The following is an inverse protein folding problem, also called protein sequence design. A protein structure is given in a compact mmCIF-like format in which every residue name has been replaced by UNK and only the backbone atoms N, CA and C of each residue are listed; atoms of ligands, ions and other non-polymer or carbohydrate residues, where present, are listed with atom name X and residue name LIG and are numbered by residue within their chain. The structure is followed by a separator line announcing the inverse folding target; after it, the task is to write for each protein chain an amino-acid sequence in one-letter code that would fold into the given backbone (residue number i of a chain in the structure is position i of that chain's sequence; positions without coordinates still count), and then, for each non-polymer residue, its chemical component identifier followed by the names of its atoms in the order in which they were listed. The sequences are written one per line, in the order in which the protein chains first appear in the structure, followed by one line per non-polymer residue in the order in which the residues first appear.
data_IF_133633113404
#
_entry.id   IF_133633113404
#
_cell.length_a   1.000
_cell.length_b   1.000
_cell.length_c   1.000
_cell.angle_alpha   90.00
_cell.angle_beta   90.00
_cell.angle_gamma   90.00
#
_symmetry.space_group_name_H-M   'P 1'
#
loop_
_entity.id
_entity.type
_entity.pdbx_description
1 polymer ?
#
# COMPACT_ATOMS: atom_id res chain seq x y z
N UNK A 1 10.53 13.37 21.08
CA UNK A 1 10.10 13.16 19.89
C UNK A 1 10.53 14.42 18.73
N UNK A 2 11.04 14.38 17.73
CA UNK A 2 11.48 16.09 16.83
C UNK A 2 10.04 15.83 15.76
N UNK A 3 9.27 16.61 16.63
CA UNK A 3 7.84 16.79 15.72
C UNK A 3 7.46 18.14 15.93
N UNK A 4 6.34 18.69 15.27
CA UNK A 4 5.74 19.90 15.55
C UNK A 4 6.43 20.99 14.24
N UNK A 5 6.80 21.81 14.11
CA UNK A 5 7.71 23.16 13.54
C UNK A 5 9.37 22.77 13.75
N UNK A 6 9.75 23.21 12.99
CA UNK A 6 11.44 23.18 12.58
C UNK A 6 11.55 23.47 14.18
N UNK A 7 11.60 24.80 14.86
CA UNK A 7 12.32 25.33 16.05
C UNK A 7 12.18 23.87 16.77
N UNK A 8 11.08 23.30 16.79
CA UNK A 8 10.49 22.20 17.75
C UNK A 8 11.50 20.88 17.43
N UNK A 9 11.77 20.94 16.24
CA UNK A 9 12.03 19.78 15.94
C UNK A 9 13.73 19.96 16.45
N UNK A 10 14.09 20.94 16.18
CA UNK A 10 15.82 21.07 16.52
C UNK A 10 15.93 21.02 17.90
N UNK A 11 14.99 21.94 18.77
CA UNK A 11 15.46 21.85 19.98
C UNK A 11 15.29 20.43 20.48
N UNK A 12 14.04 19.42 20.36
CA UNK A 12 13.76 18.15 20.31
C UNK A 12 15.05 17.57 20.15
N UNK A 13 16.18 17.64 18.68
CA UNK A 13 17.60 16.79 18.63
C UNK A 13 18.37 17.26 19.54
N UNK A 14 18.48 18.91 19.33
CA UNK A 14 19.49 19.42 20.60
C UNK A 14 19.70 18.86 21.86
N UNK A 15 18.71 18.22 22.15
CA UNK A 15 18.45 17.67 23.62
C UNK A 15 19.04 16.60 23.86
N UNK A 16 19.80 16.19 24.44
CA UNK A 16 20.65 14.94 25.06
C UNK A 16 19.39 13.26 25.08
N UNK A 17 19.53 12.92 24.27
CA UNK A 17 18.52 11.65 24.50
C UNK A 17 19.21 10.36 24.49
N UNK A 18 18.68 9.37 24.58
CA UNK A 18 19.21 8.04 24.35
C UNK A 18 18.12 7.23 23.07
N UNK A 19 16.91 7.88 22.64
CA UNK A 19 16.21 7.82 21.75
C UNK A 19 15.89 9.05 20.89
N UNK A 20 15.54 9.11 19.83
CA UNK A 20 15.54 10.23 18.86
C UNK A 20 14.39 9.38 17.55
N UNK A 21 13.09 10.11 18.11
CA UNK A 21 12.18 9.48 16.86
C UNK A 21 11.51 11.00 15.89
N UNK A 22 11.97 10.62 14.98
CA UNK A 22 11.52 11.89 13.87
C UNK A 22 10.58 10.43 12.53
N UNK A 23 9.44 11.64 11.85
CA UNK A 23 8.86 11.52 10.41
C UNK A 23 9.69 10.95 9.57
N UNK A 24 9.69 9.79 8.85
CA UNK A 24 10.41 9.13 7.52
C UNK A 24 10.18 11.04 6.28
N UNK A 25 9.55 11.71 6.30
CA UNK A 25 9.52 12.30 5.56
C UNK A 25 10.23 13.52 6.08
N UNK A 26 10.99 13.46 7.09
CA UNK A 26 11.92 14.45 7.62
C UNK A 26 13.21 14.35 7.77
N UNK A 27 13.27 12.64 7.11
CA UNK A 27 14.84 12.18 6.73
C UNK A 27 16.07 13.37 5.93
N UNK A 28 15.18 13.52 4.64
CA UNK A 28 15.48 14.66 4.17
C UNK A 28 16.29 15.78 4.15
N UNK A 29 15.55 16.53 5.51
CA UNK A 29 15.83 17.87 5.92
C UNK A 29 16.48 17.70 7.58
N UNK A 30 16.20 16.35 7.71
CA UNK A 30 17.64 16.15 9.03
C UNK A 30 18.88 16.08 8.27
N UNK A 31 18.84 15.57 7.55
CA UNK A 31 20.56 15.10 6.87
C UNK A 31 21.08 16.61 5.93
N UNK A 32 20.20 16.87 4.97
CA UNK A 32 20.48 18.30 4.27
C UNK A 32 20.44 19.59 5.22
N UNK A 33 19.31 20.03 5.64
CA UNK A 33 18.87 20.66 6.05
C UNK A 33 18.77 21.65 7.44
N UNK A 34 19.18 20.59 7.93
CA UNK A 34 18.80 21.01 10.03
C UNK A 34 19.88 21.73 10.47
N UNK A 35 21.25 21.42 9.62
CA UNK A 35 22.44 21.73 10.59
C UNK A 35 23.00 20.97 11.68
N UNK A 36 22.02 19.67 12.12
CA UNK A 36 22.22 18.76 13.25
C UNK A 36 22.93 17.97 12.75
N UNK A 37 24.14 17.76 13.00
CA UNK A 37 25.10 16.40 13.10
C UNK A 37 24.87 15.26 13.23
N UNK A 38 24.87 14.34 12.22
CA UNK A 38 24.55 12.95 12.05
C UNK A 38 25.42 12.03 12.95
N UNK A 39 25.20 11.95 13.99
CA UNK A 39 26.47 11.28 15.02
C UNK A 39 25.19 10.04 15.79
N UNK A 40 24.49 9.23 14.99
CA UNK A 40 23.50 8.36 15.32
C UNK A 40 24.29 6.91 15.23
N UNK A 41 25.00 6.02 16.23
CA UNK A 41 25.24 4.63 16.15
C UNK A 41 24.42 3.79 15.59
N UNK A 42 23.12 3.97 15.63
CA UNK A 42 21.88 3.04 15.55
C UNK A 42 20.51 3.63 14.29
N UNK A 43 19.94 3.31 13.93
CA UNK A 43 18.91 3.49 12.34
C UNK A 43 17.99 2.39 12.99
N UNK A 44 17.00 2.70 13.31
CA UNK A 44 15.69 1.88 13.10
C UNK A 44 14.53 2.68 12.26
N UNK A 45 14.32 1.91 10.96
CA UNK A 45 13.49 2.31 10.52
C UNK A 45 12.55 1.15 10.20
N UNK A 46 11.38 2.11 10.69
CA UNK A 46 9.82 1.27 10.45
C UNK A 46 8.96 1.78 9.03
N UNK A 47 8.40 0.58 8.67
CA UNK A 47 8.05 1.02 6.83
C UNK A 47 9.28 0.94 6.33
N UNK A 48 10.04 0.01 6.23
CA UNK A 48 11.31 0.26 5.22
C UNK A 48 11.10 0.39 3.97
N UNK A 49 9.70 -0.31 3.26
CA UNK A 49 8.94 -0.26 1.99
C UNK A 49 8.83 1.13 1.66
N UNK A 50 8.62 2.23 2.61
CA UNK A 50 9.40 3.40 2.39
C UNK A 50 10.17 4.15 1.63
N UNK A 51 11.55 2.74 1.43
CA UNK A 51 12.80 3.17 1.09
C UNK A 51 12.94 2.45 0.02
N UNK A 52 11.82 1.89 -0.89
CA UNK A 52 11.58 1.32 -2.30
C UNK A 52 12.24 1.82 -3.13
N UNK A 53 11.98 3.20 -3.36
CA UNK A 53 12.53 4.04 -4.40
C UNK A 53 13.93 4.55 -4.58
N UNK A 54 14.38 4.03 -5.02
CA UNK A 54 16.36 4.51 -5.07
C UNK A 54 16.46 6.11 -5.50
N UNK A 55 15.36 6.15 -6.31
CA UNK A 55 15.20 7.50 -6.85
C UNK A 55 15.03 8.57 -5.97
N UNK A 56 13.98 8.38 -4.70
CA UNK A 56 13.65 8.82 -3.71
C UNK A 56 14.42 9.73 -3.07
N UNK A 57 14.33 11.42 -2.11
CA UNK A 57 15.16 12.05 -2.23
C UNK A 57 15.32 11.52 -0.57
N UNK A 58 14.16 11.41 -0.30
CA UNK A 58 14.44 10.25 1.76
C UNK A 58 15.87 9.25 1.36
N UNK A 59 15.68 8.36 0.24
CA UNK A 59 16.55 7.22 0.09
C UNK A 59 18.03 8.16 0.21
N UNK A 60 18.12 8.61 -1.00
CA UNK A 60 19.62 9.49 -1.57
C UNK A 60 20.10 10.39 -0.05
N UNK A 61 19.23 11.06 0.82
CA UNK A 61 20.16 11.59 2.19
C UNK A 61 20.15 10.13 2.89
N UNK A 62 19.29 9.63 3.37
CA UNK A 62 20.13 8.57 4.16
C UNK A 62 21.27 7.93 3.73
N UNK A 63 21.27 8.32 2.31
CA UNK A 63 22.71 6.86 2.07
C UNK A 63 23.64 7.54 2.28
N UNK A 64 23.56 9.06 2.29
CA UNK A 64 24.81 9.72 2.26
C UNK A 64 25.72 9.91 3.93
N UNK A 65 24.82 9.52 4.75
CA UNK A 65 25.19 8.91 6.16
C UNK A 65 25.10 8.19 6.40
N UNK A 66 24.32 6.90 6.11
CA UNK A 66 24.65 5.55 6.13
C UNK A 66 25.97 4.92 6.59
N UNK A 67 27.22 5.40 6.03
CA UNK A 67 28.22 4.53 6.19
C UNK A 67 28.94 5.29 7.82
N UNK A 68 28.34 6.13 8.07
CA UNK A 68 28.51 6.75 9.39
C UNK A 68 28.04 5.83 10.74
N UNK A 69 26.42 4.99 10.15
CA UNK A 69 25.61 4.59 11.24
C UNK A 69 26.37 2.85 11.44
N UNK A 70 26.68 2.38 12.52
CA UNK A 70 27.37 1.12 12.85
C UNK A 70 26.02 0.07 12.76
N UNK A 71 25.09 0.38 12.90
CA UNK A 71 23.79 -1.02 13.08
C UNK A 71 23.28 -0.14 12.43
N UNK A 72 21.70 -0.79 11.23
CA UNK A 72 20.55 -0.51 11.21
C UNK A 72 19.88 -1.74 10.85
N UNK A 73 18.20 -1.35 11.15
CA UNK A 73 17.30 -2.43 11.72
C UNK A 73 16.20 -1.42 10.70
N UNK A 74 15.69 -2.45 9.52
CA UNK A 74 14.38 -2.34 9.23
C UNK A 74 13.45 -3.35 9.28
N UNK A 75 12.19 -2.50 9.70
CA UNK A 75 10.69 -3.20 10.23
C UNK A 75 10.12 -3.07 8.53
N UNK A 76 9.09 -3.60 8.49
CA UNK A 76 8.11 -3.93 7.15
C UNK A 76 6.97 -4.98 6.74
N UNK A 77 6.14 -4.87 7.38
CA UNK A 77 4.93 -5.68 6.87
C UNK A 77 5.08 -6.39 5.65
N UNK A 78 5.17 -5.53 4.78
CA UNK A 78 5.68 -5.58 3.07
C UNK A 78 7.09 -5.07 2.38
N UNK A 79 7.33 -6.32 2.45
CA UNK A 79 8.76 -6.10 2.06
C UNK A 79 9.08 -5.72 0.12
N UNK A 80 8.05 -6.83 -0.23
CA UNK A 80 8.02 -6.73 -1.47
C UNK A 80 6.68 -6.64 -2.77
N UNK A 81 6.40 -5.20 -2.11
CA UNK A 81 5.07 -4.66 -2.59
C UNK A 81 4.85 -4.26 -3.72
N UNK A 82 5.62 -4.36 -4.64
CA UNK A 82 6.07 -4.03 -6.30
C UNK A 82 6.91 -5.53 -6.96
N UNK A 83 7.08 -6.07 -6.05
CA UNK A 83 8.28 -7.49 -6.71
C UNK A 83 9.22 -7.22 -6.26
N UNK A 84 10.01 -8.24 -6.56
CA UNK A 84 11.55 -8.53 -5.85
C UNK A 84 12.43 -7.27 -6.35
N UNK A 85 12.12 -6.09 -7.03
CA UNK A 85 12.62 -5.27 -7.23
C UNK A 85 12.97 -3.98 -6.40
N UNK A 86 11.51 -4.05 -5.30
CA UNK A 86 11.60 -3.33 -4.85
C UNK A 86 12.51 -3.24 -3.57
N UNK A 87 13.29 -4.66 -3.23
CA UNK A 87 14.51 -5.31 -2.32
C UNK A 87 15.48 -4.88 -2.63
N UNK A 88 15.79 -4.08 -3.54
CA UNK A 88 17.10 -3.63 -3.89
C UNK A 88 17.52 -2.59 -2.88
N UNK A 89 16.54 -1.31 -3.34
CA UNK A 89 17.50 -0.07 -2.22
C UNK A 89 17.03 -0.33 -0.89
N UNK A 90 15.93 -1.30 -0.48
CA UNK A 90 15.68 -1.61 0.95
C UNK A 90 17.04 -2.55 1.78
N UNK A 91 17.75 -3.14 0.66
CA UNK A 91 18.80 -3.84 1.51
C UNK A 91 20.09 -3.05 1.22
N UNK A 92 19.68 -2.13 -0.01
CA UNK A 92 21.54 -1.01 -0.23
C UNK A 92 21.05 -0.02 1.23
N UNK A 93 20.21 0.17 1.54
CA UNK A 93 20.45 1.35 3.03
C UNK A 93 20.27 0.25 3.99
N UNK A 94 20.56 -1.13 3.92
CA UNK A 94 20.78 -2.07 5.30
C UNK A 94 22.52 -2.57 5.23
N UNK A 95 22.80 -2.74 4.07
CA UNK A 95 23.88 -3.55 4.12
C UNK A 95 24.87 -2.46 3.47
N UNK A 96 24.59 -1.62 2.81
CA UNK A 96 25.34 -1.10 1.85
C UNK A 96 25.58 -1.89 0.75
N UNK A 97 24.94 -3.02 0.63
CA UNK A 97 24.50 -3.56 -0.88
C UNK A 97 25.58 -4.81 -1.13
N UNK A 98 26.02 -5.10 -0.03
CA UNK A 98 26.47 -6.61 0.05
C UNK A 98 26.31 -7.97 -0.46
N UNK A 99 24.80 -7.82 0.01
CA UNK A 99 23.91 -9.16 -0.69
C UNK A 99 23.34 -9.07 -2.18
N UNK A 100 22.53 -7.75 -2.70
CA UNK A 100 22.21 -7.37 -3.50
C UNK A 100 23.42 -6.83 -4.90
N UNK A 101 24.38 -6.47 -4.21
CA UNK A 101 24.73 -5.17 -5.25
C UNK A 101 24.77 -3.88 -4.79
N UNK A 102 25.98 -3.30 -4.83
CA UNK A 102 26.09 -1.57 -4.62
C UNK A 102 24.98 -0.86 -6.28
N UNK A 103 24.46 -1.55 -6.93
CA UNK A 103 23.97 -0.56 -8.47
C UNK A 103 22.90 -1.56 -8.71
N UNK A 104 21.59 -0.36 -8.99
CA UNK A 104 20.71 -0.93 -9.69
C UNK A 104 20.75 -2.00 -10.73
N UNK A 105 21.65 -1.39 -11.94
CA UNK A 105 22.26 -1.94 -12.82
C UNK A 105 22.71 -3.23 -12.83
N UNK A 106 23.45 -3.47 -11.79
CA UNK A 106 23.82 -4.86 -12.19
C UNK A 106 23.20 -5.81 -11.13
N UNK A 107 22.17 -5.72 -10.50
CA UNK A 107 20.73 -6.39 -9.65
C UNK A 107 19.74 -6.67 -10.82
N UNK A 108 19.29 -5.60 -11.29
CA UNK A 108 18.50 -5.90 -12.77
C UNK A 108 19.01 -6.62 -13.78
N UNK A 109 20.12 -6.77 -14.02
CA UNK A 109 21.33 -7.80 -15.29
C UNK A 109 21.18 -8.62 -14.54
N UNK A 110 21.33 -9.31 -12.99
CA UNK A 110 21.89 -10.50 -12.19
C UNK A 110 20.79 -11.26 -12.34
N UNK A 111 19.22 -10.73 -11.68
CA UNK A 111 18.11 -11.28 -11.70
C UNK A 111 16.62 -11.46 -12.54
N UNK A 112 16.91 -9.96 -13.36
CA UNK A 112 15.52 -10.13 -14.08
C UNK A 112 16.40 -10.23 -16.03
N UNK A 113 14.84 -10.30 -16.47
CA UNK A 113 14.80 -9.85 -18.04
C UNK A 113 13.95 -8.87 -18.14
N UNK A 114 14.15 -7.44 -19.06
CA UNK A 114 13.48 -6.92 -19.49
C UNK A 114 12.23 -7.72 -20.09
N UNK A 115 10.86 -7.53 -19.84
CA UNK A 115 9.60 -7.82 -19.82
C UNK A 115 8.79 -6.85 -21.07
N UNK A 116 7.88 -6.23 -21.08
CA UNK A 116 7.41 -4.76 -22.09
C UNK A 116 8.92 -3.36 -21.83
N UNK A 117 9.26 -3.85 -23.02
CA UNK A 117 10.44 -2.29 -23.45
C UNK A 117 9.62 -2.04 -24.43
N UNK A 118 10.26 -0.60 -24.56
CA UNK A 118 9.89 0.82 -25.58
C UNK A 118 10.73 1.53 -26.07
N UNK A 119 11.39 0.97 -27.13
CA UNK A 119 12.11 1.68 -28.04
C UNK A 119 13.84 1.10 -26.53
N UNK A 120 14.35 2.06 -26.59
CA UNK A 120 16.09 2.28 -25.39
C UNK A 120 15.40 1.91 -23.66
N UNK A 121 13.68 1.87 -23.23
CA UNK A 121 13.29 2.04 -22.05
C UNK A 121 12.85 1.14 -21.64
N UNK A 122 12.89 0.10 -20.66
CA UNK A 122 12.39 -0.72 -20.11
C UNK A 122 11.34 -0.62 -19.08
N UNK A 123 10.10 -1.04 -19.41
CA UNK A 123 8.90 -0.76 -18.36
C UNK A 123 8.65 -1.44 -17.38
N UNK A 124 9.06 -2.68 -17.37
CA UNK A 124 8.59 -3.97 -16.56
C UNK A 124 9.72 -5.00 -16.85
N UNK A 125 10.06 -6.01 -15.78
CA UNK A 125 10.95 -6.68 -15.39
C UNK A 125 10.80 -8.11 -14.58
N UNK A 126 10.70 -9.03 -15.52
CA UNK A 126 10.72 -10.23 -15.01
C UNK A 126 11.85 -10.82 -14.43
N UNK A 127 11.26 -11.40 -13.41
CA UNK A 127 12.52 -12.44 -12.29
C UNK A 127 13.21 -13.69 -13.78
N UNK A 128 14.29 -13.96 -13.83
CA UNK A 128 14.46 -15.07 -14.73
C UNK A 128 14.46 -16.21 -13.44
N UNK A 129 14.30 -17.83 -14.21
CA UNK A 129 14.48 -18.53 -13.89
C UNK A 129 15.41 -18.54 -12.62
N UNK A 130 14.81 -19.43 -11.28
CA UNK A 130 15.57 -19.02 -10.20
C UNK A 130 16.33 -17.93 -9.61
N UNK A 131 15.88 -16.55 -9.99
CA UNK A 131 15.74 -15.85 -9.34
C UNK A 131 15.59 -15.13 -7.93
N UNK A 132 14.39 -15.96 -7.91
CA UNK A 132 13.95 -15.48 -6.29
C UNK A 132 14.25 -16.56 -5.44
N UNK A 133 14.45 -17.44 -5.85
CA UNK A 133 15.55 -18.26 -4.54
C UNK A 133 16.97 -17.46 -4.44
N UNK A 134 17.43 -17.56 -5.84
CA UNK A 134 19.09 -16.63 -5.28
C UNK A 134 18.51 -15.23 -4.74
N UNK A 135 17.78 -14.61 -4.88
CA UNK A 135 18.01 -13.62 -4.30
C UNK A 135 17.63 -14.13 -2.28
N UNK A 136 16.65 -14.85 -1.92
CA UNK A 136 16.08 -15.63 -0.72
C UNK A 136 17.45 -16.11 -0.16
N UNK A 137 18.36 -16.72 -0.69
CA UNK A 137 19.52 -17.06 -0.26
C UNK A 137 20.65 -16.00 0.52
N UNK A 138 20.60 -14.94 -0.94
CA UNK A 138 21.11 -13.83 -0.45
C UNK A 138 21.05 -13.10 0.95
N UNK A 139 19.77 -13.19 1.06
CA UNK A 139 19.44 -11.86 2.09
C UNK A 139 18.67 -12.63 3.01
N UNK A 140 18.75 -14.09 3.23
CA UNK A 140 18.41 -14.67 4.68
C UNK A 140 19.16 -14.36 5.88
N UNK A 141 20.58 -14.66 5.95
CA UNK A 141 21.35 -14.43 6.92
C UNK A 141 20.90 -12.70 7.29
N UNK A 142 20.57 -11.88 7.08
CA UNK A 142 19.99 -10.83 7.63
C UNK A 142 18.51 -9.98 7.56
N UNK A 143 17.97 -11.34 7.20
CA UNK A 143 16.18 -11.33 7.30
C UNK A 143 15.59 -12.19 8.10
N UNK A 144 14.76 -12.13 8.90
CA UNK A 144 13.42 -12.35 9.78
C UNK A 144 12.38 -12.76 9.51
N UNK A 145 11.70 -12.89 9.51
CA UNK A 145 10.25 -13.03 9.27
C UNK A 145 9.26 -14.08 9.89
N UNK A 146 8.74 -13.50 10.66
CA UNK A 146 7.57 -13.83 11.83
C UNK A 146 6.20 -13.97 11.39
N UNK A 147 5.15 -14.95 10.73
CA UNK A 147 3.85 -14.04 10.63
C UNK A 147 2.83 -14.61 12.00
N UNK A 148 2.68 -12.97 12.14
CA UNK A 148 1.33 -13.33 13.33
C UNK A 148 0.32 -14.81 13.87
N UNK A 149 0.03 -15.12 12.50
CA UNK A 149 -0.84 -16.19 12.40
C UNK A 149 0.09 -18.00 13.24
N UNK A 150 0.94 -17.40 13.23
CA UNK A 150 1.84 -18.35 13.42
C UNK A 150 1.86 -18.51 14.88
N UNK A 151 2.00 -17.73 15.79
CA UNK A 151 2.14 -17.56 16.91
C UNK A 151 0.83 -16.94 17.68
N UNK A 152 0.11 -16.31 17.13
CA UNK A 152 -1.30 -15.38 18.10
C UNK A 152 -2.66 -15.56 17.17
N UNK A 153 -3.51 -16.13 18.11
CA UNK A 153 -4.57 -16.53 18.11
C UNK A 153 -5.55 -15.27 16.86
N UNK A 154 -5.54 -15.80 15.99
CA UNK A 154 -6.07 -15.17 14.95
C UNK A 154 -7.67 -15.43 14.37
N UNK A 155 -8.54 -14.52 14.51
CA UNK A 155 -9.97 -14.77 13.88
C UNK A 155 -9.71 -15.15 12.79
N UNK A 156 -10.86 -15.47 12.07
CA UNK A 156 -11.30 -16.09 10.84
C UNK A 156 -11.24 -14.71 10.24
N UNK A 157 -10.92 -15.25 9.11
CA UNK A 157 -11.14 -13.98 7.85
C UNK A 157 -11.56 -14.44 6.66
N UNK A 158 -12.84 -13.85 6.31
CA UNK A 158 -13.41 -14.44 4.99
C UNK A 158 -13.26 -13.24 3.78
N UNK A 159 -13.08 -13.51 2.89
CA UNK A 159 -12.82 -12.51 1.67
C UNK A 159 -14.40 -13.04 0.64
N UNK A 160 -15.37 -11.45 0.34
CA UNK A 160 -16.00 -12.62 -0.90
C UNK A 160 -15.99 -11.26 -1.61
N UNK A 161 -15.86 -11.62 -3.11
CA UNK A 161 -16.45 -10.93 -4.29
C UNK A 161 -17.68 -10.11 -4.40
N UNK A 162 -18.51 -9.10 -4.72
CA UNK A 162 -19.84 -8.63 -4.98
C UNK A 162 -19.53 -8.60 -6.11
N UNK A 163 -20.54 -8.62 -7.31
CA UNK A 163 -19.99 -8.48 -8.49
C UNK A 163 -20.97 -7.22 -8.93
N UNK A 164 -21.09 -6.17 -9.66
CA UNK A 164 -21.99 -5.55 -9.65
C UNK A 164 -21.66 -5.17 -11.51
N UNK A 165 -22.49 -5.09 -12.24
CA UNK A 165 -22.52 -4.77 -13.88
C UNK A 165 -22.95 -4.13 -14.29
N UNK A 166 -22.83 -3.26 -15.41
CA UNK A 166 -22.43 -1.66 -16.41
C UNK A 166 -23.90 -2.88 -16.98
N UNK A 167 -24.85 -1.24 -17.01
CA UNK A 167 -25.93 -1.71 -18.50
C UNK A 167 -25.35 -1.21 -19.71
N UNK A 168 -25.91 -1.84 -20.32
CA UNK A 168 -25.11 -1.40 -22.19
C UNK A 168 -24.70 -0.07 -22.27
N UNK A 169 -25.51 0.91 -21.51
CA UNK A 169 -25.31 2.14 -21.80
C UNK A 169 -24.01 2.70 -21.10
N UNK A 170 -23.93 2.17 -19.83
CA UNK A 170 -22.87 2.43 -19.03
C UNK A 170 -21.27 2.20 -19.83
N UNK A 171 -21.86 0.78 -20.27
CA UNK A 171 -20.66 0.04 -20.77
C UNK A 171 -20.18 0.17 -22.04
N UNK A 172 -20.94 1.12 -22.89
CA UNK A 172 -20.38 1.75 -23.80
C UNK A 172 -19.76 2.66 -23.53
N UNK A 173 -19.98 4.07 -22.52
CA UNK A 173 -19.49 4.75 -22.13
C UNK A 173 -17.80 4.26 -21.73
N UNK A 174 -17.99 3.13 -20.81
CA UNK A 174 -16.60 2.55 -20.31
C UNK A 174 -15.41 2.28 -21.51
N UNK A 175 -16.30 1.41 -22.35
CA UNK A 175 -15.35 0.92 -23.93
C UNK A 175 -15.25 1.60 -25.25
N UNK A 176 -15.89 3.19 -24.94
CA UNK A 176 -15.37 3.56 -25.66
C UNK A 176 -14.53 4.53 -25.14
N UNK A 177 -14.15 5.23 -23.97
CA UNK A 177 -13.49 5.53 -23.68
C UNK A 177 -12.16 5.15 -23.42
N UNK A 178 -11.93 4.19 -23.13
CA UNK A 178 -10.74 2.76 -23.30
C UNK A 178 -10.17 3.02 -24.44
N UNK A 179 -11.14 2.65 -25.46
CA UNK A 179 -11.03 2.05 -27.07
C UNK A 179 -10.12 3.57 -27.51
N UNK A 180 -11.29 4.88 -27.05
CA UNK A 180 -10.31 6.14 -27.95
C UNK A 180 -9.42 6.31 -27.55
N UNK A 181 -8.83 6.09 -26.14
CA UNK A 181 -7.56 6.29 -25.23
C UNK A 181 -6.78 5.45 -25.88
N UNK A 182 -6.83 4.20 -26.20
CA UNK A 182 -5.80 2.90 -26.68
C UNK A 182 -5.56 4.07 -28.29
N UNK A 183 -6.52 4.02 -28.78
CA UNK A 183 -6.43 4.73 -30.43
C UNK A 183 -5.70 5.42 -30.45
N UNK A 184 -6.23 6.81 -29.76
CA UNK A 184 -5.20 7.98 -29.40
C UNK A 184 -3.76 7.47 -29.22
N UNK A 185 -3.65 6.78 -28.51
CA UNK A 185 -1.87 5.88 -28.29
C UNK A 185 -1.37 5.83 -29.77
N UNK A 186 -2.21 5.07 -30.51
CA UNK A 186 -1.78 4.88 -32.10
C UNK A 186 -0.79 3.44 -31.90
N UNK A 187 -0.32 3.46 -33.17
CA UNK A 187 1.29 2.35 -33.40
C UNK A 187 2.25 3.02 -32.72
N UNK A 188 1.94 4.01 -31.85
CA UNK A 188 2.96 4.67 -31.13
C UNK A 188 3.35 4.13 -29.67
N UNK A 189 4.41 3.52 -29.33
CA UNK A 189 4.41 2.51 -28.02
C UNK A 189 4.08 3.05 -26.87
N UNK A 190 2.99 2.29 -26.41
CA UNK A 190 2.15 2.76 -25.13
C UNK A 190 3.28 3.39 -23.31
N UNK A 191 3.23 4.85 -23.60
CA UNK A 191 4.50 5.25 -22.63
C UNK A 191 3.40 4.82 -21.30
N UNK A 192 4.46 3.88 -20.25
CA UNK A 192 3.95 4.03 -19.57
C UNK A 192 2.88 5.18 -18.57
N UNK A 193 3.17 5.91 -18.61
CA UNK A 193 2.62 7.59 -18.09
C UNK A 193 1.01 7.69 -18.46
N UNK A 194 1.04 7.05 -19.64
CA UNK A 194 -0.11 7.23 -20.11
C UNK A 194 -1.03 5.78 -20.09
N UNK A 195 -0.50 4.50 -20.08
CA UNK A 195 -1.27 3.92 -19.28
C UNK A 195 -1.82 3.81 -18.24
N UNK A 196 -0.94 4.66 -17.15
CA UNK A 196 -1.07 4.71 -15.37
C UNK A 196 -2.32 5.55 -15.64
N UNK A 197 -2.61 6.54 -16.57
CA UNK A 197 -3.51 7.82 -16.60
C UNK A 197 -4.68 7.02 -17.08
N UNK A 198 -4.56 6.26 -18.07
CA UNK A 198 -6.03 5.56 -18.59
C UNK A 198 -6.32 4.31 -17.36
N UNK A 199 -5.62 3.67 -17.08
CA UNK A 199 -5.67 2.80 -15.66
C UNK A 199 -6.63 3.28 -14.77
N UNK A 200 -5.81 5.04 -14.06
CA UNK A 200 -6.37 5.76 -13.43
C UNK A 200 -7.65 5.90 -13.81
N UNK A 201 -7.96 6.54 -14.40
CA UNK A 201 -9.22 6.92 -15.11
C UNK A 201 -10.34 5.81 -15.42
N UNK A 202 -10.11 4.60 -15.79
CA UNK A 202 -10.93 2.95 -16.23
C UNK A 202 -10.90 3.26 -14.62
N UNK A 203 -10.64 3.16 -13.46
CA UNK A 203 -10.80 2.30 -11.88
C UNK A 203 -12.10 3.72 -10.98
N UNK A 204 -12.05 4.95 -11.54
CA UNK A 204 -12.60 6.22 -11.54
C UNK A 204 -14.25 5.53 -11.85
N UNK A 205 -14.31 5.30 -13.49
CA UNK A 205 -15.20 5.11 -13.81
C UNK A 205 -15.92 3.50 -13.80
N UNK A 206 -15.19 2.46 -13.15
CA UNK A 206 -16.10 1.47 -12.35
C UNK A 206 -16.44 1.89 -11.06
N UNK A 207 -15.81 2.56 -10.12
CA UNK A 207 -16.32 3.44 -9.14
C UNK A 207 -17.91 4.32 -9.12
N UNK A 208 -18.36 4.42 -10.84
CA UNK A 208 -19.29 5.20 -10.96
C UNK A 208 -19.13 6.79 -11.31
N UNK A 209 -17.69 7.76 -11.54
CA UNK A 209 -17.83 8.55 -11.85
C UNK A 209 -16.38 8.95 -12.61
N UNK A 210 -15.85 9.65 -13.36
CA UNK A 210 -14.57 10.18 -13.54
C UNK A 210 -13.98 11.62 -13.57
N UNK A 211 -13.38 12.00 -12.97
CA UNK A 211 -12.51 13.60 -13.00
C UNK A 211 -12.62 13.98 -14.74
N UNK A 212 -12.62 15.12 -14.97
CA UNK A 212 -11.81 16.05 -16.14
C UNK A 212 -10.87 16.85 -15.66
N UNK A 213 -10.18 17.30 -16.75
CA UNK A 213 -9.37 17.65 -16.94
C UNK A 213 -8.89 19.17 -15.57
N UNK A 214 -10.22 19.58 -15.17
CA UNK A 214 -10.51 20.53 -14.20
C UNK A 214 -10.76 20.29 -12.99
N UNK A 215 -10.90 18.84 -12.73
CA UNK A 215 -11.03 18.20 -11.60
C UNK A 215 -12.52 18.21 -11.11
N UNK A 216 -13.32 18.37 -12.20
CA UNK A 216 -14.91 18.00 -11.63
C UNK A 216 -15.29 16.31 -11.75
N UNK A 217 -15.73 16.12 -11.00
CA UNK A 217 -16.38 14.38 -11.35
C UNK A 217 -17.30 14.79 -12.10
N UNK A 218 -17.84 13.76 -12.77
CA UNK A 218 -19.16 13.64 -13.79
C UNK A 218 -19.63 12.25 -13.41
N UNK A 219 -20.83 12.14 -13.55
CA UNK A 219 -21.43 11.06 -12.77
C UNK A 219 -21.55 10.14 -14.44
N UNK A 220 -21.60 8.36 -13.67
CA UNK A 220 -21.71 7.24 -14.90
C UNK A 220 -22.64 6.28 -14.98
N UNK A 221 -22.65 6.09 -13.52
CA UNK A 221 -23.53 4.83 -12.76
C UNK A 221 -23.35 4.92 -11.34
N UNK A 222 -24.42 4.69 -10.93
CA UNK A 222 -24.20 4.09 -9.12
C UNK A 222 -24.39 2.42 -8.96
N UNK A 223 -24.22 1.45 -9.32
CA UNK A 223 -24.07 0.45 -9.15
C UNK A 223 -23.22 -0.42 -8.01
N UNK A 224 -22.09 0.85 -8.08
CA UNK A 224 -20.95 0.31 -6.35
C UNK A 224 -22.26 0.31 -5.43
N UNK A 225 -22.54 1.99 -5.49
CA UNK A 225 -23.65 2.17 -4.32
C UNK A 225 -24.39 1.88 -4.00
N UNK A 226 -25.23 0.91 -4.91
CA UNK A 226 -25.98 -0.15 -5.08
C UNK A 226 -26.03 -1.08 -4.16
N UNK A 227 -24.76 -1.87 -4.49
CA UNK A 227 -24.47 -2.72 -4.03
C UNK A 227 -23.23 -2.41 -2.14
N UNK A 228 -23.40 -1.73 -2.39
CA UNK A 228 -22.83 -0.79 -0.77
C UNK A 228 -24.05 -0.81 0.26
N UNK A 229 -25.69 -0.16 -0.56
CA UNK A 229 -26.62 -0.10 0.33
C UNK A 229 -27.22 -1.62 0.67
N UNK A 230 -26.83 -2.72 -0.22
CA UNK A 230 -27.36 -3.75 -0.04
C UNK A 230 -26.50 -5.11 0.72
N UNK A 231 -24.84 -4.52 0.94
CA UNK A 231 -24.10 -4.86 2.20
C UNK A 231 -24.32 -4.25 3.40
N UNK A 232 -24.70 -2.52 3.50
CA UNK A 232 -25.01 -1.93 4.90
C UNK A 232 -26.29 -2.82 5.20
N UNK A 233 -27.24 -2.48 4.89
CA UNK A 233 -28.66 -3.90 5.25
C UNK A 233 -28.42 -4.70 5.54
N UNK A 234 -27.47 -5.66 4.79
CA UNK A 234 -27.31 -7.05 5.17
C UNK A 234 -26.10 -6.89 6.45
N UNK A 235 -25.42 -6.21 6.72
CA UNK A 235 -24.90 -5.59 8.28
C UNK A 235 -25.56 -5.62 9.34
N UNK A 236 -27.16 -5.67 9.14
CA UNK A 236 -28.00 -5.85 10.52
C UNK A 236 -27.67 -4.57 11.65
N UNK A 237 -27.38 -3.85 10.96
CA UNK A 237 -26.98 -2.88 11.97
C UNK A 237 -25.71 -3.05 13.12
N UNK A 238 -24.94 -4.12 12.61
CA UNK A 238 -23.21 -3.76 12.57
C UNK A 238 -22.56 -2.74 12.27
N UNK A 239 -21.77 -2.31 12.79
CA UNK A 239 -20.66 -1.06 12.22
C UNK A 239 -20.10 -1.94 10.94
N UNK A 240 -20.04 -1.33 9.60
CA UNK A 240 -19.48 -1.44 8.83
C UNK A 240 -18.43 -0.31 8.55
N UNK A 241 -17.05 -0.56 7.99
CA UNK A 241 -16.05 -0.26 7.51
C UNK A 241 -15.93 -0.03 5.80
N UNK A 242 -15.74 1.21 5.35
CA UNK A 242 -15.71 1.73 4.23
C UNK A 242 -14.74 1.98 3.20
N UNK A 243 -14.22 0.98 2.66
CA UNK A 243 -12.66 1.84 2.41
C UNK A 243 -13.06 2.46 0.78
N UNK A 244 -12.52 3.89 0.37
CA UNK A 244 -12.95 4.23 -0.75
C UNK A 244 -11.40 4.83 -1.16
N UNK A 245 -11.13 5.18 -2.06
CA UNK A 245 -10.17 6.12 -3.11
C UNK A 245 -9.77 7.12 -4.11
N UNK A 246 -11.00 7.60 -4.70
CA UNK A 246 -11.57 8.91 -4.98
C UNK A 246 -12.12 9.59 -3.86
N UNK A 247 -12.02 10.81 -4.26
CA UNK A 247 -12.42 12.29 -3.48
C UNK A 247 -14.01 11.92 -3.73
N UNK A 248 -14.13 11.66 -4.90
CA UNK A 248 -15.96 11.54 -5.36
C UNK A 248 -16.48 10.49 -5.04
N UNK A 249 -15.83 9.46 -4.49
CA UNK A 249 -16.38 8.11 -4.22
C UNK A 249 -16.94 8.58 -2.44
N UNK A 250 -16.16 9.38 -1.78
CA UNK A 250 -16.45 9.48 -0.55
C UNK A 250 -17.58 10.74 -0.40
N UNK A 251 -17.43 11.81 -1.66
CA UNK A 251 -18.71 12.63 -1.68
C UNK A 251 -20.06 11.84 -1.87
N UNK A 252 -20.20 10.77 -2.91
CA UNK A 252 -21.20 10.18 -3.16
C UNK A 252 -21.52 9.16 -2.45
N UNK A 253 -20.86 8.63 -1.24
CA UNK A 253 -20.96 7.57 -0.31
C UNK A 253 -21.82 8.56 0.70
N UNK A 254 -21.14 9.80 1.00
CA UNK A 254 -21.71 10.67 1.97
C UNK A 254 -23.01 11.22 1.72
N UNK A 255 -23.26 11.30 0.40
CA UNK A 255 -24.46 11.57 -0.04
C UNK A 255 -25.61 10.89 -0.06
N UNK A 256 -25.36 9.33 0.23
CA UNK A 256 -26.58 8.54 0.05
C UNK A 256 -26.15 8.02 1.42
N UNK A 257 -25.91 7.87 1.99
CA UNK A 257 -25.62 7.10 3.37
C UNK A 257 -25.31 8.30 5.06
N UNK A 258 -25.45 8.16 5.95
CA UNK A 258 -24.84 8.57 7.07
C UNK A 258 -23.43 8.34 7.61
N UNK A 259 -22.79 8.41 6.56
CA UNK A 259 -21.30 8.15 6.46
C UNK A 259 -20.42 9.04 7.29
N UNK A 260 -19.56 8.63 8.49
CA UNK A 260 -18.38 9.34 9.33
C UNK A 260 -16.81 9.03 8.77
N UNK A 261 -16.58 9.52 8.23
CA UNK A 261 -15.00 9.54 7.55
C UNK A 261 -13.97 9.60 9.05
N UNK A 262 -13.31 8.57 9.01
CA UNK A 262 -12.27 8.16 10.07
C UNK A 262 -11.16 9.39 9.75
N UNK A 263 -10.76 10.09 10.79
CA UNK A 263 -9.57 11.61 10.32
C UNK A 263 -8.72 11.65 11.63
N UNK A 264 -9.58 11.58 13.09
CA UNK A 264 -9.04 11.85 14.52
C UNK A 264 -9.27 11.00 15.25
N UNK A 265 -8.44 11.20 16.43
CA UNK A 265 -8.46 10.12 17.67
C UNK A 265 -9.97 10.30 18.03
N UNK A 266 -10.79 11.45 17.96
CA UNK A 266 -12.19 11.32 18.22
C UNK A 266 -12.90 9.85 17.27
N UNK A 267 -12.90 10.21 16.23
CA UNK A 267 -13.69 9.52 15.41
C UNK A 267 -13.01 7.71 15.97
N UNK A 268 -11.87 7.55 16.09
CA UNK A 268 -11.45 6.17 16.75
C UNK A 268 -12.06 5.81 17.76
N UNK A 269 -12.35 6.49 18.40
CA UNK A 269 -12.94 6.26 19.70
C UNK A 269 -14.40 6.15 19.76
N UNK A 270 -15.11 7.24 18.47
CA UNK A 270 -16.91 7.26 18.46
C UNK A 270 -16.93 5.73 17.71
N UNK A 271 -15.88 5.37 16.93
CA UNK A 271 -16.13 4.05 15.92
C UNK A 271 -16.01 2.58 16.83
N UNK A 272 -15.13 2.79 18.20
CA UNK A 272 -14.59 1.57 18.89
C UNK A 272 -15.67 1.54 19.77
N UNK A 273 -16.53 2.48 20.57
CA UNK A 273 -18.00 2.25 20.88
C UNK A 273 -18.76 2.02 20.12
N UNK A 274 -19.06 2.18 19.09
CA UNK A 274 -19.84 1.42 17.97
C UNK A 274 -21.36 2.69 17.84
N UNK A 275 -20.49 3.94 18.22
CA UNK A 275 -21.25 5.64 17.96
C UNK A 275 -21.03 6.17 16.76
N UNK A 276 -20.53 5.14 15.73
CA UNK A 276 -20.57 5.46 13.99
C UNK A 276 -20.93 4.30 13.26
N UNK A 277 -22.26 3.61 13.28
CA UNK A 277 -22.18 2.57 11.89
C UNK A 277 -21.68 2.54 10.93
N UNK A 278 -21.51 3.72 9.63
CA UNK A 278 -20.86 3.30 8.76
C UNK A 278 -19.62 4.39 8.88
N UNK A 279 -18.63 3.65 9.06
CA UNK A 279 -17.72 4.48 8.94
C UNK A 279 -16.85 4.44 7.60
N UNK A 280 -15.93 5.80 6.87
CA UNK A 280 -14.95 5.68 5.86
C UNK A 280 -13.82 6.16 5.90
N UNK A 281 -12.99 4.99 5.31
CA UNK A 281 -11.00 5.09 5.37
C UNK A 281 -10.77 5.08 4.11
N UNK A 282 -9.92 6.38 3.84
CA UNK A 282 -8.83 6.44 2.96
C UNK A 282 -7.40 5.42 3.29
N UNK A 283 -7.26 4.10 1.84
CA UNK A 283 -6.71 3.48 2.32
C UNK A 283 -4.86 4.24 2.89
N UNK A 284 -4.65 5.07 2.13
CA UNK A 284 -3.40 5.90 2.36
C UNK A 284 -3.35 6.32 4.15
N UNK A 285 -4.66 6.59 4.85
CA UNK A 285 -4.45 7.11 6.35
C UNK A 285 -4.55 5.73 7.19
N UNK A 286 -4.84 4.18 6.89
CA UNK A 286 -4.70 3.21 7.55
C UNK A 286 -2.83 2.94 8.05
N UNK A 287 -2.37 3.30 7.04
CA UNK A 287 -0.75 3.40 7.63
C UNK A 287 -0.27 4.03 9.02
N UNK A 288 -1.26 4.44 9.36
CA UNK A 288 -0.89 5.44 10.80
C UNK A 288 -0.92 4.80 11.72
N UNK A 289 -1.25 3.56 12.00
CA UNK A 289 -1.45 2.84 13.19
C UNK A 289 -2.67 2.60 13.85
N UNK A 290 -4.09 3.07 13.03
CA UNK A 290 -5.40 3.22 13.52
C UNK A 290 -5.78 1.93 14.03
N UNK A 291 -6.24 1.86 15.30
CA UNK A 291 -6.59 0.88 16.54
C UNK A 291 -8.08 0.82 15.82
N UNK A 292 -8.56 0.33 15.20
CA UNK A 292 -10.23 0.26 15.00
C UNK A 292 -10.74 -1.37 14.56
N UNK A 293 -10.00 -1.83 14.94
CA UNK A 293 -10.64 -3.93 15.50
C UNK A 293 -12.22 -3.87 16.18
N UNK A 294 -11.92 -2.71 17.25
CA UNK A 294 -12.87 -3.21 18.26
C UNK A 294 -14.06 -2.52 17.76
N UNK A 295 -14.52 -1.64 17.07
CA UNK A 295 -15.61 -0.77 16.62
C UNK A 295 -16.35 -1.67 15.34
N UNK A 296 -15.97 -2.51 14.53
CA UNK A 296 -16.51 -3.88 14.02
C UNK A 296 -15.59 -4.33 13.27
N UNK A 297 -16.28 -5.87 12.37
CA UNK A 297 -15.28 -6.94 11.95
C UNK A 297 -15.54 -6.91 10.48
N UNK A 298 -16.37 -6.03 9.85
CA UNK A 298 -16.84 -5.81 8.29
C UNK A 298 -16.28 -4.89 7.83
N UNK A 299 -15.48 -4.88 6.53
CA UNK A 299 -15.02 -3.93 5.63
C UNK A 299 -15.16 -4.04 4.37
N UNK A 300 -15.55 -2.90 3.67
CA UNK A 300 -15.98 -2.81 2.03
C UNK A 300 -14.92 -2.40 1.26
N UNK A 301 -14.79 -2.92 0.53
CA UNK A 301 -13.75 -1.99 -0.39
C UNK A 301 -15.21 -1.67 -1.82
N UNK A 302 -15.18 -0.37 -1.54
CA UNK A 302 -15.83 0.40 -2.52
C UNK A 302 -15.08 0.89 -3.71
N UNK A 303 -13.55 1.36 -3.38
CA UNK A 303 -12.85 2.00 -4.60
C UNK A 303 -11.46 1.07 -4.10
N UNK A 304 -11.08 0.10 -5.30
CA UNK A 304 -9.53 -0.45 -4.99
C UNK A 304 -8.43 0.66 -4.93
N UNK A 305 -6.95 -0.01 -4.36
CA UNK A 305 -6.04 0.57 -5.01
C UNK A 305 -5.05 -0.35 -5.57
N UNK A 306 -4.04 -0.31 -6.25
CA UNK A 306 -2.95 -1.21 -7.28
C UNK A 306 -2.30 -1.23 -5.84
N UNK A 307 -2.02 -0.60 -4.78
CA UNK A 307 -0.83 -0.90 -3.59
C UNK A 307 -1.50 -1.82 -2.75
N UNK A 308 -0.70 -3.08 -2.78
CA UNK A 308 -0.43 -3.83 -1.75
C UNK A 308 -0.26 -3.65 -0.57
N UNK A 309 0.66 -2.90 -0.43
CA UNK A 309 0.59 -2.45 0.85
C UNK A 309 -0.55 -1.83 1.56
N UNK A 310 -1.24 -0.12 0.66
CA UNK A 310 -2.04 -0.09 1.43
C UNK A 310 -3.42 -1.01 2.03
N UNK A 311 -3.10 -1.71 0.80
CA UNK A 311 -4.40 -2.75 0.95
C UNK A 311 -4.15 -3.67 2.06
N UNK A 312 -3.28 -4.22 2.48
CA UNK A 312 -2.84 -5.37 3.06
C UNK A 312 -3.17 -4.00 4.68
N UNK A 313 -2.25 -3.52 4.92
CA UNK A 313 -2.43 -2.37 5.69
C UNK A 313 -4.10 -1.75 6.53
N UNK A 314 -4.89 -1.81 5.33
CA UNK A 314 -6.33 -1.39 5.34
C UNK A 314 -6.83 -2.47 6.15
N UNK A 315 -7.19 -3.86 5.00
CA UNK A 315 -7.38 -5.03 6.26
C UNK A 315 -6.88 -5.17 7.57
N UNK A 316 -6.05 -5.27 7.70
CA UNK A 316 -5.16 -5.28 8.83
C UNK A 316 -5.69 -4.31 9.97
N UNK A 317 -6.18 -3.19 9.29
CA UNK A 317 -6.98 -2.35 10.61
C UNK A 317 -8.49 -3.26 11.65
N UNK A 318 -9.06 -4.07 10.72
CA UNK A 318 -9.65 -4.95 11.52
C UNK A 318 -9.20 -6.11 11.68
N UNK A 319 -8.45 -6.60 10.52
CA UNK A 319 -8.11 -8.24 10.71
C UNK A 319 -7.16 -8.34 11.29
N UNK A 320 -6.73 -8.29 12.86
CA UNK A 320 -5.30 -8.04 13.53
C UNK A 320 -5.79 -8.36 14.92
N UNK A 321 -4.60 -9.00 16.21
CA UNK A 321 -5.18 -9.15 17.23
C UNK A 321 -5.64 -8.31 18.03
N UNK A 322 -6.48 -9.02 19.03
CA UNK A 322 -7.48 -8.24 19.73
C UNK A 322 -8.78 -8.14 19.33
N UNK A 323 -8.84 -8.30 17.84
CA UNK A 323 -10.53 -9.05 17.08
C UNK A 323 -10.87 -9.98 17.56
N UNK A 324 -12.49 -10.39 18.00
CA UNK A 324 -12.67 -11.26 18.63
C UNK A 324 -14.06 -11.96 17.80
N UNK A 325 -14.25 -11.39 16.37
CA UNK A 325 -15.29 -11.51 15.65
C UNK A 325 -14.83 -11.93 14.07
N UNK A 326 -15.37 -13.33 13.47
CA UNK A 326 -15.20 -13.65 12.23
C UNK A 326 -15.01 -12.09 11.19
N UNK A 327 -13.85 -11.95 10.92
CA UNK A 327 -13.50 -10.57 10.05
C UNK A 327 -14.21 -10.67 8.39
N UNK A 328 -15.17 -10.18 7.99
CA UNK A 328 -15.21 -10.61 6.96
C UNK A 328 -14.84 -8.98 6.00
N UNK A 329 -14.49 -9.21 4.48
CA UNK A 329 -14.02 -8.35 3.47
C UNK A 329 -14.80 -8.62 2.31
N UNK A 330 -15.52 -7.36 1.75
CA UNK A 330 -16.06 -7.40 0.60
C UNK A 330 -15.44 -6.60 -0.31
N UNK A 331 -15.17 -6.87 -1.49
CA UNK A 331 -14.70 -5.99 -2.28
C UNK A 331 -16.09 -6.06 -3.57
N UNK A 332 -16.42 -4.63 -3.82
CA UNK A 332 -17.34 -4.22 -4.85
C UNK A 332 -16.78 -4.06 -6.38
N UNK A 333 -16.75 -5.48 -7.09
CA UNK A 333 -16.29 -5.56 -8.38
C UNK A 333 -16.93 -4.84 -9.12
N UNK A 334 -16.78 -3.91 -10.69
CA UNK A 334 -17.77 -3.73 -11.48
C UNK A 334 -16.89 -4.93 -12.78
N UNK A 335 -17.78 -5.81 -12.99
CA UNK A 335 -17.59 -6.96 -14.13
C UNK A 335 -16.91 -6.37 -15.25
N UNK A 336 -15.50 -7.17 -15.99
CA UNK A 336 -15.49 -6.85 -16.99
C UNK A 336 -14.76 -5.34 -16.98
N UNK A 337 -14.27 -4.79 -16.07
CA UNK A 337 -13.70 -3.84 -15.53
C UNK A 337 -12.13 -4.17 -15.56
N UNK A 338 -11.34 -2.70 -15.16
CA UNK A 338 -10.54 -2.72 -14.71
C UNK A 338 -10.25 -3.17 -13.23
N UNK A 339 -11.78 -3.00 -12.26
CA UNK A 339 -11.35 -4.12 -11.05
C UNK A 339 -10.59 -5.42 -10.88
N UNK A 340 -11.09 -5.77 -11.92
CA UNK A 340 -10.55 -7.29 -12.21
C UNK A 340 -9.18 -7.52 -12.31
N UNK A 341 -8.74 -6.64 -13.02
CA UNK A 341 -7.67 -6.17 -13.29
C UNK A 341 -6.50 -6.33 -11.65
N UNK A 342 -7.15 -5.31 -11.13
CA UNK A 342 -6.50 -5.01 -9.74
C UNK A 342 -6.53 -6.07 -8.54
N UNK A 343 -7.48 -6.73 -8.44
CA UNK A 343 -7.59 -7.96 -7.80
C UNK A 343 -6.52 -8.83 -8.11
N UNK A 344 -6.31 -9.22 -9.61
CA UNK A 344 -5.88 -10.21 -10.15
C UNK A 344 -4.51 -9.88 -9.43
N UNK A 345 -3.92 -8.85 -10.22
CA UNK A 345 -2.53 -7.66 -9.67
C UNK A 345 -2.15 -7.78 -7.69
N UNK A 346 -3.09 -7.59 -7.55
CA UNK A 346 -2.62 -7.85 -6.15
C UNK A 346 -2.64 -9.11 -5.36
N UNK A 347 -3.39 -9.93 -6.10
CA UNK A 347 -3.05 -11.15 -5.91
C UNK A 347 -2.09 -11.97 -5.91
N UNK A 348 -1.39 -11.40 -7.33
CA UNK A 348 -0.13 -11.80 -7.75
C UNK A 348 1.01 -11.36 -6.95
N UNK A 349 0.97 -9.82 -6.32
CA UNK A 349 1.58 -9.36 -5.56
C UNK A 349 1.82 -10.30 -4.22
N UNK A 350 0.95 -10.30 -3.35
CA UNK A 350 0.69 -11.01 -2.19
C UNK A 350 1.36 -12.49 -2.21
N UNK A 351 1.01 -13.05 -3.68
CA UNK A 351 2.04 -14.37 -3.77
C UNK A 351 3.54 -14.17 -3.43
N UNK A 352 3.99 -13.69 -4.12
CA UNK A 352 5.04 -13.48 -4.36
C UNK A 352 5.85 -12.61 -2.89
N UNK A 353 5.41 -12.08 -2.34
CA UNK A 353 5.68 -11.58 -0.83
C UNK A 353 5.49 -12.64 -0.37
N UNK A 354 4.41 -13.42 -0.18
CA UNK A 354 4.67 -14.90 1.21
C UNK A 354 5.02 -15.57 0.45
N UNK A 355 6.08 -15.74 -0.58
CA UNK A 355 6.92 -16.87 -0.71
C UNK A 355 8.06 -16.01 -0.84
N UNK A 356 8.38 -14.78 -0.28
CA UNK A 356 9.67 -14.35 0.44
C UNK A 356 9.85 -14.45 2.01
N UNK A 357 8.71 -13.82 2.25
CA UNK A 357 8.31 -14.42 3.54
C UNK A 357 8.56 -15.71 4.07
N UNK A 358 8.29 -16.70 3.32
CA UNK A 358 7.89 -18.45 3.40
C UNK A 358 9.87 -18.59 3.32
N UNK A 359 10.24 -18.04 2.76
CA UNK A 359 11.79 -18.33 2.49
C UNK A 359 12.70 -17.57 3.35
N UNK A 360 12.46 -16.61 3.66
CA UNK A 360 13.45 -16.19 5.22
C UNK A 360 12.36 -16.61 6.71
N UNK A 361 11.38 -17.38 6.55
CA UNK A 361 10.99 -17.46 7.96
C UNK A 361 11.84 -18.06 8.49
N UNK A 362 12.11 -17.40 9.85
CA UNK A 362 12.96 -18.19 10.96
C UNK A 362 12.49 -19.52 11.63
N UNK A 363 13.35 -20.12 11.54
CA UNK A 363 13.28 -21.60 12.10
C UNK A 363 13.69 -21.33 13.58
N UNK A 364 12.65 -20.57 14.27
CA UNK A 364 12.91 -21.06 15.68
C UNK A 364 12.08 -22.01 16.41
N UNK A 365 13.19 -23.11 16.27
CA UNK A 365 13.14 -24.23 16.90
C UNK A 365 12.94 -23.91 18.43
N UNK A 366 11.98 -23.43 18.60
CA UNK A 366 11.44 -23.31 20.55
C UNK A 366 11.85 -24.85 20.73
N UNK A 367 13.12 -23.85 21.49
CA UNK A 367 13.47 -25.69 22.37
C UNK A 367 12.84 -25.19 23.65
N UNK A 368 11.89 -25.85 23.98
CA UNK A 368 11.28 -26.58 24.85
C UNK A 368 11.37 -26.56 26.57
#
# INVERSE_FOLDING_TARGET
MAVGTEKDRINALMKRATIYIINRENVDWLVNKSGIPFDFDMVVIDELSSFKSYGAKRFKSLLKVRPSVRRIVGLTGTPSSNGLMDLWAEFRVLDLGQRLGRYITHYRSAYFVPDKRNAEIVFSYKPLPGAEEKIYNQISDITISMKSADYLKMPKCITNEVPVYLSEKEWSIYSDFRDEMVANLGDEEIDAVNAAVLSGKLLQMSNGAVYDDKNKAHLIHDRKLDALEDLIEGANGKPVLVAYWYKHDLERIQKRFPVRQIKSSKDIEDWNDGSIPIAAIHPASAGHGLNLQSGGSTLIWFGLTWSLELYQQTNARLYRQGQNETVVIHHIIAKDTIDEDVMTALTRKEKTQTSLIDAVKAKLEVVR
#
